data_IF_498932660985
#
_entry.id   IF_498932660985
#
_cell.length_a   1.000
_cell.length_b   1.000
_cell.length_c   1.000
_cell.angle_alpha   90.00
_cell.angle_beta   90.00
_cell.angle_gamma   90.00
#
_symmetry.space_group_name_H-M   'P 1'
#
loop_
_entity.id
_entity.type
_entity.pdbx_description
1 polymer ?
#
# COMPACT_ATOMS: atom_id res chain seq x y z
N UNK A 1 -11.56 -13.62 -15.82
CA UNK A 1 -11.71 -14.12 -14.40
C UNK A 1 -10.29 -13.64 -13.90
N UNK A 2 -9.96 -12.99 -12.45
CA UNK A 2 -9.23 -12.28 -12.00
C UNK A 2 -8.50 -13.52 -10.53
N UNK A 3 -7.40 -13.71 -11.23
CA UNK A 3 -6.45 -14.68 -10.07
C UNK A 3 -6.34 -14.34 -8.84
N UNK A 4 -7.36 -14.62 -8.28
CA UNK A 4 -7.88 -14.02 -6.65
C UNK A 4 -7.69 -15.55 -6.02
N UNK A 5 -6.88 -15.83 -4.84
CA UNK A 5 -7.35 -16.98 -3.70
C UNK A 5 -8.38 -16.47 -3.33
N UNK A 6 -9.32 -17.55 -3.43
CA UNK A 6 -11.09 -16.47 -3.10
C UNK A 6 -11.35 -17.16 -1.75
N UNK A 7 -12.45 -17.18 -0.68
CA UNK A 7 -12.72 -17.79 0.47
C UNK A 7 -13.60 -18.70 -0.23
N UNK A 8 -12.86 -20.19 0.31
CA UNK A 8 -14.04 -21.78 0.24
C UNK A 8 -15.40 -21.02 0.24
N UNK A 9 -16.54 -21.33 -0.39
CA UNK A 9 -17.96 -21.51 0.24
C UNK A 9 -18.11 -22.58 0.43
N UNK A 10 -19.01 -22.10 1.63
CA UNK A 10 -19.68 -23.75 2.16
C UNK A 10 -21.24 -23.24 2.44
N UNK A 11 -22.13 -23.98 2.02
CA UNK A 11 -23.61 -24.13 1.92
C UNK A 11 -24.12 -22.51 1.66
N UNK A 12 -23.24 -21.67 0.67
CA UNK A 12 -23.44 -20.39 0.24
C UNK A 12 -23.09 -18.99 0.92
N UNK A 13 -22.18 -19.64 2.11
CA UNK A 13 -21.71 -18.58 2.74
C UNK A 13 -19.74 -18.76 2.83
N UNK A 14 -19.40 -17.55 2.92
CA UNK A 14 -17.21 -17.07 2.66
C UNK A 14 -17.45 -16.82 4.27
N UNK A 15 -18.29 -16.18 4.93
CA UNK A 15 -17.95 -15.77 6.24
C UNK A 15 -18.82 -16.67 7.31
N UNK A 16 -17.74 -16.74 8.60
CA UNK A 16 -18.62 -17.60 9.62
C UNK A 16 -18.37 -16.89 10.67
N UNK A 17 -19.21 -17.21 11.60
CA UNK A 17 -18.89 -17.03 13.53
C UNK A 17 -19.41 -18.26 14.07
N UNK A 18 -17.79 -18.17 14.70
CA UNK A 18 -18.10 -18.89 16.03
C UNK A 18 -17.25 -18.01 17.60
N UNK A 19 -18.39 -18.83 18.52
CA UNK A 19 -17.39 -17.92 19.83
C UNK A 19 -16.84 -15.95 19.48
N UNK A 20 -18.00 -15.63 18.41
CA UNK A 20 -18.11 -14.36 18.91
C UNK A 20 -17.03 -13.48 17.83
N UNK A 21 -16.28 -14.66 17.18
CA UNK A 21 -15.30 -14.23 16.46
C UNK A 21 -15.77 -14.79 15.05
N UNK A 22 -15.30 -13.68 13.75
CA UNK A 22 -15.61 -13.88 12.31
C UNK A 22 -14.90 -14.17 11.73
N UNK A 23 -14.62 -15.44 10.81
CA UNK A 23 -13.41 -15.73 10.07
C UNK A 23 -13.89 -16.46 8.47
N UNK A 24 -12.86 -16.79 7.99
CA UNK A 24 -13.57 -17.09 6.27
C UNK A 24 -11.82 -18.75 6.33
N UNK A 25 -12.44 -19.42 5.37
CA UNK A 25 -11.82 -20.28 5.26
C UNK A 25 -11.45 -20.50 3.35
N UNK A 26 -9.52 -20.74 3.75
CA UNK A 26 -8.71 -20.38 2.39
C UNK A 26 -8.32 -21.61 2.01
N UNK A 27 -8.22 -22.15 0.67
CA UNK A 27 -7.48 -23.38 0.53
C UNK A 27 -6.27 -22.73 0.31
N UNK A 28 -5.34 -23.82 0.79
CA UNK A 28 -3.66 -23.25 0.83
C UNK A 28 -3.29 -23.73 -0.45
N UNK A 29 -2.46 -22.72 -1.05
CA UNK A 29 -2.61 -22.34 -1.77
C UNK A 29 -0.56 -21.90 -1.91
N UNK A 30 0.49 -22.56 -2.39
CA UNK A 30 1.37 -22.13 -2.46
C UNK A 30 1.70 -21.62 -3.29
N UNK A 31 3.25 -20.77 -3.74
CA UNK A 31 3.80 -20.17 -4.35
C UNK A 31 4.99 -19.38 -3.98
N UNK A 32 5.85 -18.99 -4.80
CA UNK A 32 6.57 -17.98 -4.73
C UNK A 32 6.03 -16.56 -5.25
N UNK A 33 7.32 -15.65 -4.41
CA UNK A 33 7.48 -14.50 -5.23
C UNK A 33 7.78 -14.04 -6.50
N UNK A 34 6.68 -13.34 -7.19
CA UNK A 34 7.60 -12.85 -8.71
C UNK A 34 8.69 -11.97 -8.26
N UNK A 35 9.61 -12.38 -9.21
CA UNK A 35 10.66 -11.40 -9.72
C UNK A 35 10.20 -10.23 -10.66
N UNK A 36 10.53 -9.32 -9.57
CA UNK A 36 10.23 -7.74 -10.37
C UNK A 36 11.44 -7.11 -11.26
N UNK A 37 12.48 -8.01 -11.49
CA UNK A 37 13.62 -7.46 -12.89
C UNK A 37 13.20 -8.56 -13.87
N UNK A 38 12.31 -9.29 -13.50
CA UNK A 38 11.80 -9.93 -14.99
C UNK A 38 10.77 -9.14 -16.00
N UNK A 39 10.81 -8.78 -16.90
CA UNK A 39 9.85 -8.07 -17.66
C UNK A 39 8.70 -8.82 -17.89
N UNK A 40 8.99 -10.12 -18.16
CA UNK A 40 7.37 -11.01 -18.48
C UNK A 40 7.02 -11.00 -17.19
N UNK A 41 7.43 -11.27 -15.89
CA UNK A 41 6.52 -10.73 -14.48
C UNK A 41 5.99 -9.88 -14.34
N UNK A 42 6.54 -8.69 -15.12
CA UNK A 42 5.70 -7.06 -14.49
C UNK A 42 4.97 -7.00 -15.63
N UNK A 43 4.35 -7.32 -16.78
CA UNK A 43 3.80 -7.36 -17.62
C UNK A 43 3.05 -8.42 -17.44
N UNK A 44 2.91 -9.68 -16.30
CA UNK A 44 1.49 -9.97 -15.97
C UNK A 44 1.38 -9.26 -14.97
N UNK A 45 1.82 -9.28 -14.44
CA UNK A 45 1.68 -8.33 -13.18
C UNK A 45 0.37 -7.29 -13.59
N UNK A 46 1.00 -6.35 -14.37
CA UNK A 46 -0.22 -5.45 -15.04
C UNK A 46 -1.36 -5.87 -15.38
N UNK A 47 -1.24 -6.55 -16.42
CA UNK A 47 -2.80 -7.58 -17.25
C UNK A 47 -3.32 -7.55 -15.94
N UNK A 48 -3.01 -8.37 -14.49
CA UNK A 48 -3.65 -8.32 -13.35
C UNK A 48 -4.60 -7.27 -12.88
N UNK A 49 -3.44 -6.44 -12.40
CA UNK A 49 -3.78 -5.00 -12.00
C UNK A 49 -4.94 -4.18 -12.46
N UNK A 50 -4.74 -3.92 -14.45
CA UNK A 50 -5.71 -4.12 -15.29
C UNK A 50 -6.82 -4.25 -15.11
N UNK A 51 -7.31 -5.46 -14.74
CA UNK A 51 -8.26 -6.26 -14.99
C UNK A 51 -8.85 -5.86 -13.69
N UNK A 52 -8.13 -5.94 -12.08
CA UNK A 52 -8.68 -5.63 -10.83
C UNK A 52 -9.37 -4.39 -10.97
N UNK A 53 -8.60 -3.52 -11.71
CA UNK A 53 -9.29 -2.00 -11.67
C UNK A 53 -10.43 -1.87 -13.26
N UNK A 54 -10.37 -2.68 -13.40
CA UNK A 54 -11.63 -2.58 -14.54
C UNK A 54 -12.58 -2.92 -13.76
N UNK A 55 -12.40 -3.67 -12.92
CA UNK A 55 -13.93 -4.03 -12.13
C UNK A 55 -14.22 -3.22 -10.78
N UNK A 56 -13.00 -2.83 -10.40
CA UNK A 56 -13.23 -1.87 -9.80
C UNK A 56 -13.50 -0.37 -9.92
N UNK A 57 -13.21 0.01 -10.73
CA UNK A 57 -13.77 1.32 -11.06
C UNK A 57 -15.20 1.31 -11.53
N UNK A 58 -16.16 0.11 -11.81
CA UNK A 58 -17.12 -0.11 -12.25
C UNK A 58 -18.69 0.58 -11.08
N UNK A 59 -18.11 0.25 -9.40
CA UNK A 59 -18.85 0.84 -8.46
C UNK A 59 -17.98 0.95 -7.32
N UNK A 60 -18.25 1.89 -6.41
CA UNK A 60 -17.40 1.76 -5.01
C UNK A 60 -18.04 1.28 -4.14
N UNK A 61 -17.10 0.90 -2.88
CA UNK A 61 -17.30 0.04 -2.16
C UNK A 61 -18.24 1.06 -0.79
N UNK A 62 -19.24 0.28 -0.31
CA UNK A 62 -20.20 0.92 0.35
C UNK A 62 -19.59 1.22 1.92
N UNK A 63 -18.78 0.44 2.71
CA UNK A 63 -18.30 0.20 4.03
C UNK A 63 -17.17 0.28 3.77
N UNK A 64 -16.00 -0.24 2.89
CA UNK A 64 -14.56 0.25 2.78
C UNK A 64 -14.25 1.83 2.88
N UNK A 65 -12.76 1.59 3.58
CA UNK A 65 -12.30 3.24 3.78
C UNK A 65 -11.83 3.77 2.43
N UNK A 66 -11.45 5.09 2.83
CA UNK A 66 -10.69 5.50 1.52
C UNK A 66 -9.49 6.24 1.97
N UNK A 67 -8.44 6.10 0.64
CA UNK A 67 -7.38 5.89 1.55
C UNK A 67 -6.86 7.63 1.17
N UNK A 68 -6.93 8.47 2.04
CA UNK A 68 -7.03 10.16 2.16
C UNK A 68 -5.77 10.27 3.11
N UNK A 69 -6.08 11.41 3.24
CA UNK A 69 -5.07 12.42 3.71
C UNK A 69 -4.85 12.48 5.44
N UNK A 70 -6.05 12.56 5.81
CA UNK A 70 -6.77 12.29 6.54
C UNK A 70 -6.62 11.06 7.55
N UNK A 71 -7.09 10.04 7.07
CA UNK A 71 -7.17 8.79 8.29
C UNK A 71 -5.29 8.11 7.69
N UNK A 72 -4.92 8.63 6.57
CA UNK A 72 -3.21 7.81 6.65
C UNK A 72 -2.35 8.57 7.24
N UNK A 73 -2.56 10.02 6.91
CA UNK A 73 -1.47 10.89 7.11
C UNK A 73 -1.94 11.50 8.92
N UNK A 74 -3.03 12.25 9.03
CA UNK A 74 -3.30 13.23 9.79
C UNK A 74 -3.61 12.57 11.49
N UNK A 75 -5.03 11.56 10.86
CA UNK A 75 -4.98 10.48 12.44
C UNK A 75 -3.92 9.39 12.66
N UNK A 76 -2.90 9.37 11.86
CA UNK A 76 -1.71 8.74 12.49
C UNK A 76 -0.69 9.53 12.92
N UNK A 77 -0.70 10.22 12.68
CA UNK A 77 0.31 11.22 13.15
C UNK A 77 -0.38 11.58 15.05
N UNK A 78 -1.89 12.08 14.86
CA UNK A 78 -2.17 12.76 15.92
C UNK A 78 -2.25 11.47 17.19
N UNK A 79 -2.59 10.33 16.54
CA UNK A 79 -2.91 8.91 17.46
C UNK A 79 -1.15 8.93 17.95
N UNK A 80 0.06 8.64 17.37
CA UNK A 80 0.92 8.70 17.59
C UNK A 80 1.77 9.36 18.90
N UNK A 81 1.14 10.64 19.14
CA UNK A 81 1.55 11.33 19.87
C UNK A 81 0.35 11.52 20.65
N UNK A 82 -0.71 10.88 20.58
CA UNK A 82 -1.32 10.71 22.15
C UNK A 82 -1.32 9.16 22.61
N UNK A 83 -0.33 8.29 21.87
CA UNK A 83 -0.92 7.76 22.51
C UNK A 83 1.58 7.22 23.27
N UNK A 84 1.82 8.06 22.67
CA UNK A 84 3.15 8.42 23.56
C UNK A 84 4.15 7.73 23.41
N UNK A 85 4.11 6.75 22.17
CA UNK A 85 5.36 5.49 21.88
C UNK A 85 6.16 6.05 21.42
N UNK A 86 6.41 7.50 20.67
CA UNK A 86 7.77 7.98 20.48
C UNK A 86 8.87 8.25 21.29
N UNK A 87 9.71 7.60 22.21
CA UNK A 87 10.72 8.43 22.84
C UNK A 87 10.73 9.71 23.06
N UNK A 88 10.73 10.13 24.27
CA UNK A 88 10.65 11.48 24.76
C UNK A 88 11.73 12.51 24.28
N UNK A 89 13.23 11.88 24.31
CA UNK A 89 14.16 12.40 23.46
C UNK A 89 13.94 12.39 21.95
N UNK A 90 13.35 11.97 21.13
CA UNK A 90 12.88 11.95 19.45
C UNK A 90 11.76 12.67 19.21
N UNK A 91 10.53 12.85 20.38
CA UNK A 91 9.61 13.62 19.85
C UNK A 91 9.32 14.76 19.51
N UNK A 92 10.07 15.52 19.63
CA UNK A 92 10.27 16.88 18.50
C UNK A 92 10.63 16.50 17.30
N UNK A 93 11.75 16.29 16.92
CA UNK A 93 12.25 15.42 15.78
C UNK A 93 11.66 15.01 14.79
N UNK A 94 10.83 14.36 15.82
CA UNK A 94 9.84 13.30 14.71
C UNK A 94 8.85 13.69 14.32
N UNK A 95 8.02 14.51 14.82
CA UNK A 95 7.13 15.12 15.00
C UNK A 95 6.84 16.31 13.84
N UNK A 96 8.07 17.12 14.26
CA UNK A 96 8.32 18.26 13.35
C UNK A 96 8.62 17.97 11.85
N UNK A 97 9.04 16.63 11.73
CA UNK A 97 9.56 16.27 10.34
C UNK A 97 8.42 16.00 9.54
N UNK A 98 7.43 15.00 10.73
CA UNK A 98 6.36 14.50 10.38
C UNK A 98 5.34 15.30 9.72
N UNK A 99 5.15 16.56 10.24
CA UNK A 99 4.43 17.85 10.49
C UNK A 99 4.67 18.64 8.73
N UNK A 100 6.00 18.46 8.50
CA UNK A 100 6.56 19.37 7.58
C UNK A 100 6.32 18.21 6.29
N UNK A 101 6.25 17.33 6.11
CA UNK A 101 6.11 15.98 5.19
C UNK A 101 4.49 16.14 5.39
N UNK A 102 3.21 16.16 5.89
CA UNK A 102 2.19 15.82 6.01
C UNK A 102 1.38 16.85 4.94
N UNK A 103 2.25 18.54 5.21
CA UNK A 103 1.96 19.33 4.71
C UNK A 103 1.86 19.68 3.13
N UNK A 104 3.24 19.04 3.30
CA UNK A 104 3.61 19.50 1.51
C UNK A 104 2.79 18.46 0.78
N UNK A 105 2.58 16.66 1.53
CA UNK A 105 1.34 15.70 0.71
C UNK A 105 0.30 16.11 0.50
N UNK A 106 -0.38 17.30 1.65
CA UNK A 106 -1.62 17.19 1.53
C UNK A 106 -1.95 18.36 0.07
N UNK A 107 -0.53 19.32 -0.13
CA UNK A 107 -0.57 20.10 -1.10
C UNK A 107 -0.25 19.44 -2.53
N UNK A 108 0.31 18.02 -2.42
CA UNK A 108 0.39 17.68 -3.51
C UNK A 108 -0.92 16.88 -4.28
N UNK A 109 -1.81 16.11 -3.07
CA UNK A 109 -3.37 15.34 -3.25
C UNK A 109 -3.81 16.48 -3.77
N UNK A 110 -3.96 17.43 -3.32
CA UNK A 110 -4.63 18.54 -3.75
C UNK A 110 -4.56 18.87 -4.90
N UNK A 111 -3.11 19.31 -5.65
CA UNK A 111 -2.71 19.40 -6.94
C UNK A 111 -2.97 18.50 -7.88
N UNK A 112 -3.15 17.04 -7.42
CA UNK A 112 -3.17 16.35 -8.34
C UNK A 112 -4.38 15.59 -7.89
N UNK A 113 -5.41 16.02 -7.94
CA UNK A 113 -6.74 14.61 -8.03
C UNK A 113 -6.54 13.30 -8.73
N UNK A 114 -7.19 12.39 -8.43
CA UNK A 114 -7.26 11.36 -9.06
C UNK A 114 -8.52 10.66 -8.74
N UNK A 115 -8.86 9.62 -9.85
CA UNK A 115 -10.14 8.95 -9.69
C UNK A 115 -9.74 8.17 -8.43
N UNK A 116 -11.04 7.50 -7.63
CA UNK A 116 -11.11 6.60 -6.62
C UNK A 116 -12.03 5.58 -7.10
N UNK A 117 -10.93 4.80 -7.45
CA UNK A 117 -11.71 3.10 -7.81
C UNK A 117 -11.58 2.29 -6.38
N UNK A 118 -12.25 0.99 -6.74
CA UNK A 118 -11.85 -0.05 -5.33
C UNK A 118 -10.57 -0.92 -5.51
N UNK A 119 -9.44 -0.86 -4.58
CA UNK A 119 -8.21 -1.00 -5.00
C UNK A 119 -8.26 -2.38 -3.87
N UNK A 120 -7.32 -3.29 -4.32
CA UNK A 120 -6.21 -3.95 -3.51
C UNK A 120 -5.92 -3.44 -1.85
N UNK A 121 -5.57 -2.50 -2.13
CA UNK A 121 -4.99 -1.08 -1.02
C UNK A 121 -3.81 -1.44 -0.40
N UNK A 122 -3.31 -2.66 -0.44
CA UNK A 122 -1.99 -3.08 0.54
C UNK A 122 -1.05 -4.08 -0.50
N UNK A 123 -1.38 -3.32 -2.04
CA UNK A 123 -0.42 -4.73 -2.62
C UNK A 123 1.03 -4.50 -2.80
N UNK A 124 1.91 -5.34 -2.42
CA UNK A 124 3.16 -5.50 -2.00
C UNK A 124 3.56 -7.15 -2.40
N UNK A 125 4.92 -7.66 -3.04
CA UNK A 125 5.35 -8.85 -3.36
C UNK A 125 4.76 -9.67 -2.63
N UNK A 126 4.72 -9.34 -1.56
CA UNK A 126 4.55 -10.56 0.14
C UNK A 126 3.20 -11.47 -0.62
N UNK A 127 2.33 -10.09 -1.02
CA UNK A 127 0.80 -10.65 -1.33
C UNK A 127 0.37 -11.18 -2.78
N UNK A 128 1.39 -11.01 -3.64
CA UNK A 128 1.27 -11.78 -4.88
C UNK A 128 2.62 -13.33 -4.80
N UNK A 129 1.85 -14.73 -5.42
CA UNK A 129 2.54 -15.78 -5.49
C UNK A 129 1.87 -15.80 -7.06
N UNK A 130 3.50 -16.38 -7.53
CA UNK A 130 3.69 -17.09 -8.95
C UNK A 130 3.95 -18.34 -8.42
N UNK A 131 2.94 -18.70 -9.36
CA UNK A 131 3.03 -20.57 -9.54
C UNK A 131 2.28 -21.11 -11.24
N UNK A 132 2.99 -21.93 -11.56
CA UNK A 132 2.37 -22.90 -12.98
C UNK A 132 2.63 -21.67 -13.66
N UNK A 133 3.76 -20.68 -14.18
CA UNK A 133 3.61 -19.63 -14.96
C UNK A 133 1.94 -18.80 -15.12
N UNK A 134 1.66 -18.79 -13.81
CA UNK A 134 0.49 -17.86 -13.66
C UNK A 134 0.97 -17.02 -12.18
N UNK A 135 0.11 -16.27 -12.20
CA UNK A 135 0.27 -14.79 -10.95
C UNK A 135 -0.92 -14.76 -10.08
N UNK A 136 -0.96 -14.67 -8.90
CA UNK A 136 -2.56 -15.03 -7.84
C UNK A 136 -1.97 -13.88 -7.25
N UNK A 137 -3.30 -13.14 -6.64
CA UNK A 137 -3.30 -12.55 -5.36
C UNK A 137 -3.93 -12.95 -4.19
N UNK A 138 -3.12 -12.68 -3.29
CA UNK A 138 -3.57 -12.73 -1.87
C UNK A 138 -4.03 -11.76 -1.08
N UNK A 139 -4.86 -11.93 -0.08
CA UNK A 139 -4.69 -11.00 1.44
C UNK A 139 -5.67 -9.73 0.55
N UNK A 140 -6.99 -9.89 0.71
CA UNK A 140 -7.71 -9.16 0.13
C UNK A 140 -8.54 -8.22 1.21
N UNK A 141 -7.91 -8.07 2.65
CA UNK A 141 -8.14 -7.40 3.98
C UNK A 141 -8.00 -5.52 4.05
N UNK A 142 -7.00 -5.63 3.33
CA UNK A 142 -7.17 -4.01 3.26
C UNK A 142 -7.39 -3.02 1.87
N UNK A 143 -8.93 -4.08 0.71
CA UNK A 143 -8.75 -3.64 0.16
C UNK A 143 -9.54 -2.14 0.42
N UNK A 144 -9.43 -0.84 -0.05
CA UNK A 144 -10.37 0.57 -0.01
C UNK A 144 -10.86 0.99 -1.57
N UNK A 145 -11.16 2.27 -1.03
CA UNK A 145 -11.05 3.56 -2.04
C UNK A 145 -9.81 4.51 -2.68
N UNK A 146 -9.34 4.44 -3.52
CA UNK A 146 -8.18 5.15 -3.84
C UNK A 146 -7.80 5.43 -5.07
N UNK A 147 -6.32 5.82 -5.67
CA UNK A 147 -6.51 6.21 -7.08
C UNK A 147 -5.32 4.58 -7.57
N UNK A 148 -5.80 5.01 -8.85
CA UNK A 148 -4.95 3.68 -9.32
C UNK A 148 -3.22 3.24 -9.17
N UNK A 149 -2.81 4.33 -8.56
CA UNK A 149 -1.35 4.66 -8.66
C UNK A 149 -0.95 3.40 -7.36
N UNK A 150 -1.72 3.22 -6.27
CA UNK A 150 -1.79 2.73 -5.38
C UNK A 150 -1.20 1.27 -5.25
N UNK A 151 -1.77 0.91 -6.34
CA UNK A 151 -1.50 -0.77 -6.04
C UNK A 151 -0.50 -1.15 -7.38
N UNK A 152 0.08 -0.18 -7.83
CA UNK A 152 1.32 -0.08 -8.79
C UNK A 152 2.98 0.62 -8.04
N UNK A 153 2.78 1.66 -7.16
CA UNK A 153 3.94 2.22 -7.06
C UNK A 153 4.81 1.01 -5.93
N UNK A 154 4.37 -0.19 -5.22
CA UNK A 154 5.13 -0.67 -4.57
C UNK A 154 5.49 -1.59 -4.78
N UNK A 155 5.30 -2.00 -6.15
CA UNK A 155 5.96 -3.05 -7.23
C UNK A 155 7.55 -2.44 -7.82
N UNK A 156 7.34 -1.09 -7.42
CA UNK A 156 8.60 -0.32 -8.17
C UNK A 156 9.94 -0.05 -7.22
N UNK A 157 11.25 -0.79 -7.70
CA UNK A 157 12.22 -0.78 -6.53
C UNK A 157 13.25 -0.50 -7.51
N UNK A 158 14.46 0.05 -6.56
CA UNK A 158 15.97 0.16 -6.96
C UNK A 158 15.90 2.09 -7.21
N UNK A 159 17.17 1.85 -8.10
CA UNK A 159 16.83 3.30 -8.38
C UNK A 159 16.07 3.68 -9.53
N UNK A 160 16.34 5.24 -10.05
CA UNK A 160 15.03 5.85 -10.57
C UNK A 160 15.04 5.40 -12.15
N UNK A 161 15.85 4.77 -12.78
CA UNK A 161 16.15 4.38 -13.63
C UNK A 161 15.47 2.65 -13.98
N UNK A 162 15.67 1.98 -13.04
CA UNK A 162 15.14 0.54 -12.94
C UNK A 162 13.76 0.60 -12.24
N UNK A 163 13.55 1.75 -11.60
CA UNK A 163 11.46 2.10 -11.61
C UNK A 163 11.13 2.79 -12.98
N UNK A 164 11.42 3.54 -13.55
CA UNK A 164 11.04 3.38 -15.16
C UNK A 164 11.22 2.30 -15.92
N UNK A 165 12.00 1.72 -16.01
CA UNK A 165 11.91 0.91 -16.61
C UNK A 165 10.68 -0.38 -16.29
N UNK A 166 10.64 -0.84 -15.03
CA UNK A 166 9.53 -1.45 -14.28
C UNK A 166 8.30 -0.76 -14.58
N UNK A 167 8.27 0.32 -14.60
CA UNK A 167 6.73 1.48 -14.61
C UNK A 167 6.37 0.58 -16.14
N UNK A 168 7.58 0.76 -17.20
CA UNK A 168 7.14 0.59 -18.43
C UNK A 168 6.33 -0.75 -19.12
N UNK A 169 6.76 -1.97 -18.26
CA UNK A 169 6.44 -3.26 -18.73
C UNK A 169 5.01 -3.14 -17.90
N UNK A 170 5.09 -3.08 -16.69
CA UNK A 170 3.66 -2.36 -15.73
C UNK A 170 2.91 -1.96 -16.57
N UNK A 171 2.59 -0.62 -16.93
CA UNK A 171 1.62 -0.01 -17.69
C UNK A 171 1.37 -0.44 -18.92
N UNK A 172 2.38 -1.22 -19.45
CA UNK A 172 1.43 -2.02 -20.84
C UNK A 172 1.13 -2.99 -20.74
N UNK A 173 1.09 -4.04 -19.79
CA UNK A 173 0.09 -5.04 -19.41
C UNK A 173 -0.95 -4.20 -18.85
N UNK A 174 -1.21 -3.34 -18.26
CA UNK A 174 -2.21 -2.55 -17.37
C UNK A 174 -3.07 -2.79 -18.41
N UNK A 175 -2.57 -1.29 -19.06
CA UNK A 175 -3.48 -0.79 -20.47
C UNK A 175 -4.07 -1.58 -21.56
N UNK A 176 -3.66 -3.00 -21.84
CA UNK A 176 -4.52 -4.25 -22.04
C UNK A 176 -5.92 -4.01 -21.68
N UNK A 177 -6.11 -4.30 -20.22
CA UNK A 177 -7.43 -4.44 -19.56
C UNK A 177 -7.98 -3.28 -19.20
N UNK A 178 -7.28 -1.57 -18.83
CA UNK A 178 -8.01 -0.64 -18.16
C UNK A 178 -6.52 0.93 -18.56
N UNK A 179 -7.48 1.58 -18.98
CA UNK A 179 -5.92 3.18 -19.28
C UNK A 179 -5.77 3.44 -17.78
N UNK A 180 -4.23 3.22 -18.23
CA UNK A 180 -3.73 4.15 -16.68
C UNK A 180 -3.70 5.42 -17.10
N UNK A 181 -4.41 6.44 -16.19
CA UNK A 181 -3.93 7.97 -15.62
C UNK A 181 -2.69 8.43 -15.47
N UNK A 182 -1.41 8.75 -16.25
CA UNK A 182 -0.05 9.59 -16.42
C UNK A 182 0.29 10.23 -15.13
N UNK A 183 -1.08 10.95 -15.37
CA UNK A 183 -0.97 12.17 -13.85
C UNK A 183 -1.07 11.52 -12.52
N UNK A 184 -1.84 10.30 -12.35
CA UNK A 184 -1.72 9.68 -11.15
C UNK A 184 -0.02 9.33 -10.89
N UNK A 185 0.97 9.57 -11.57
CA UNK A 185 2.43 9.03 -11.34
C UNK A 185 2.96 10.61 -10.13
N UNK A 186 2.02 11.67 -10.45
CA UNK A 186 2.34 12.37 -9.29
C UNK A 186 2.15 12.27 -7.78
N UNK A 187 1.54 11.12 -7.76
CA UNK A 187 1.09 10.53 -6.16
C UNK A 187 1.82 9.58 -5.52
N UNK A 188 2.67 9.23 -6.16
CA UNK A 188 3.11 7.89 -6.01
C UNK A 188 4.26 8.28 -4.96
N UNK A 189 4.92 9.74 -4.51
CA UNK A 189 5.80 9.70 -3.40
C UNK A 189 5.07 10.31 -2.33
N UNK A 190 3.53 11.06 -2.78
CA UNK A 190 2.71 11.26 -1.61
C UNK A 190 2.02 10.01 -1.02
N UNK A 191 2.08 9.56 -1.64
CA UNK A 191 1.12 8.01 -0.95
C UNK A 191 2.44 6.97 -0.41
N UNK A 192 3.36 7.25 -0.86
CA UNK A 192 4.48 6.38 -0.13
C UNK A 192 4.74 6.95 1.33
N UNK A 193 4.51 8.79 1.48
CA UNK A 193 4.97 9.25 2.68
C UNK A 193 3.38 8.98 3.84
N UNK A 194 1.99 8.86 2.70
CA UNK A 194 1.21 8.39 3.74
C UNK A 194 1.61 7.34 4.29
N UNK A 195 2.40 6.11 3.54
CA UNK A 195 2.02 4.45 3.93
C UNK A 195 3.06 4.56 5.37
N UNK A 196 4.39 5.56 5.20
CA UNK A 196 5.26 5.36 6.40
C UNK A 196 5.01 5.44 7.55
N UNK A 197 4.10 7.30 7.46
CA UNK A 197 3.44 7.47 8.93
C UNK A 197 2.64 6.27 9.14
N UNK A 198 1.49 5.71 8.43
CA UNK A 198 0.65 5.10 8.69
C UNK A 198 1.14 4.02 9.51
N UNK A 199 2.21 3.12 8.86
CA UNK A 199 2.60 2.16 8.96
C UNK A 199 3.17 2.20 10.68
N UNK A 200 3.93 3.07 11.02
CA UNK A 200 4.34 3.36 12.44
C UNK A 200 2.85 3.31 13.73
N UNK A 201 2.12 4.43 12.79
CA UNK A 201 0.11 4.20 13.66
C UNK A 201 -0.35 2.60 13.70
N UNK A 202 -0.13 2.16 12.98
CA UNK A 202 -1.07 1.01 12.88
C UNK A 202 -0.60 -0.03 13.68
N UNK A 203 0.91 -0.38 13.70
CA UNK A 203 1.58 -0.96 14.77
C UNK A 203 1.48 -0.54 16.17
N UNK A 204 1.64 0.83 16.77
CA UNK A 204 1.10 1.47 17.64
C UNK A 204 -0.35 1.54 18.30
N UNK A 205 -1.53 0.98 17.48
CA UNK A 205 -2.64 0.93 17.65
C UNK A 205 -3.28 -0.98 18.00
N UNK A 206 -2.21 -1.62 17.73
CA UNK A 206 -1.83 -3.33 18.01
C UNK A 206 -1.26 -3.24 18.95
N UNK A 207 -0.51 -2.49 19.58
CA UNK A 207 0.75 -3.09 20.18
C UNK A 207 0.09 -4.09 21.47
N UNK A 208 -1.16 -3.48 22.24
CA UNK A 208 -1.71 -4.58 22.84
C UNK A 208 -2.01 -5.40 22.77
N UNK A 209 -1.79 -6.32 21.57
CA UNK A 209 -1.96 -7.20 20.96
C UNK A 209 -0.94 -8.36 21.24
N UNK A 210 -0.56 -9.52 22.14
CA UNK A 210 0.47 -9.93 22.58
C UNK A 210 1.61 -10.73 20.78
N UNK A 211 0.53 -10.76 20.02
CA UNK A 211 1.54 -11.36 18.79
C UNK A 211 2.33 -10.46 18.16
N UNK A 212 1.78 -8.46 18.42
CA UNK A 212 2.69 -7.48 18.15
C UNK A 212 4.21 -7.50 18.54
N UNK A 213 4.14 -6.62 19.71
CA UNK A 213 5.66 -7.17 20.40
C UNK A 213 6.82 -8.48 20.13
N UNK A 214 5.71 -9.70 19.99
CA UNK A 214 6.51 -10.93 19.29
C UNK A 214 6.74 -10.70 17.97
N UNK A 215 6.04 -9.92 17.02
CA UNK A 215 6.42 -10.13 15.41
C UNK A 215 7.65 -8.74 14.95
N UNK A 216 7.42 -7.81 16.67
CA UNK A 216 7.43 -6.86 15.93
C UNK A 216 8.23 -5.58 17.13
N UNK A 217 9.60 -6.92 17.46
CA UNK A 217 9.73 -6.66 18.59
C UNK A 217 10.79 -5.03 19.23
N UNK A 218 11.19 -4.80 17.61
CA UNK A 218 11.81 -3.42 17.12
C UNK A 218 11.06 -2.23 17.29
N UNK A 219 9.84 -2.39 17.27
CA UNK A 219 9.25 -1.34 17.24
C UNK A 219 9.49 -0.44 18.78
N UNK A 220 9.49 -1.01 19.61
CA UNK A 220 9.94 -0.45 20.71
C UNK A 220 10.81 0.39 20.68
N UNK A 221 11.72 -0.11 20.08
CA UNK A 221 13.44 0.51 19.76
C UNK A 221 13.48 1.62 19.74
N UNK A 222 14.95 2.23 20.77
CA UNK A 222 14.80 4.16 20.24
C UNK A 222 15.39 3.93 18.60
N UNK A 223 16.20 3.25 18.57
CA UNK A 223 16.35 2.88 16.99
C UNK A 223 15.63 3.17 15.67
N UNK A 224 14.30 2.26 16.43
CA UNK A 224 13.67 2.23 15.23
C UNK A 224 13.16 3.77 14.56
N UNK A 225 12.75 4.86 15.77
CA UNK A 225 12.18 5.90 15.81
C UNK A 225 13.50 7.04 15.31
N UNK A 226 14.63 6.40 15.80
CA UNK A 226 15.68 7.20 15.07
C UNK A 226 16.03 7.19 13.35
N UNK A 227 15.37 5.96 12.86
CA UNK A 227 15.92 5.05 11.62
C UNK A 227 14.24 5.57 10.91
N UNK A 228 13.11 5.94 11.56
CA UNK A 228 11.99 6.41 10.64
C UNK A 228 11.92 8.12 10.46
N UNK A 229 12.94 8.98 11.87
CA UNK A 229 12.96 10.14 11.51
C UNK A 229 14.00 10.52 10.25
N UNK A 230 15.40 9.94 9.93
CA UNK A 230 15.60 9.76 8.65
C UNK A 230 15.16 9.87 7.60
N UNK A 231 14.43 8.23 7.23
CA UNK A 231 13.30 7.78 6.53
C UNK A 231 12.55 8.70 6.03
N UNK A 232 11.70 9.77 7.23
CA UNK A 232 10.55 10.73 6.66
C UNK A 232 11.60 12.11 5.98
N UNK A 233 12.47 11.78 6.45
CA UNK A 233 13.40 13.67 5.91
C UNK A 233 13.74 13.12 4.58
N UNK A 234 14.33 12.15 4.47
CA UNK A 234 14.23 11.59 3.04
C UNK A 234 13.32 11.75 1.81
N UNK A 235 12.27 10.70 2.88
CA UNK A 235 10.91 11.01 1.83
C UNK A 235 10.56 12.45 1.51
N UNK A 236 11.10 13.42 2.41
CA UNK A 236 10.44 14.85 2.34
C UNK A 236 11.04 15.36 1.26
N UNK A 237 12.58 15.28 0.81
CA UNK A 237 13.50 15.37 -0.29
C UNK A 237 13.29 14.23 -1.26
N UNK A 238 12.40 13.57 -1.71
CA UNK A 238 11.91 12.86 -2.60
C UNK A 238 10.83 13.37 -3.44
N UNK A 239 9.72 14.07 -2.32
CA UNK A 239 8.61 14.82 -2.41
C UNK A 239 8.89 15.83 -3.69
N UNK A 240 10.09 16.16 -3.44
CA UNK A 240 11.06 17.78 -4.44
C UNK A 240 11.46 17.24 -5.78
N UNK A 241 11.87 16.08 -5.91
CA UNK A 241 12.12 15.27 -7.43
C UNK A 241 10.71 14.93 -8.21
N UNK A 242 11.62 14.76 -9.27
CA UNK A 242 10.46 15.10 -10.62
C UNK A 242 9.81 13.62 -10.34
N UNK A 243 8.75 13.50 -10.76
CA UNK A 243 7.73 11.75 -10.90
C UNK A 243 7.95 11.33 -11.96
N UNK A 244 8.11 9.89 -12.07
CA UNK A 244 8.15 9.06 -13.06
C UNK A 244 7.00 9.56 -14.29
N UNK A 245 7.58 9.33 -15.66
CA UNK A 245 6.71 9.61 -16.48
C UNK A 245 6.69 8.34 -17.77
N UNK A 246 5.71 8.44 -17.91
CA UNK A 246 4.94 7.95 -19.72
C UNK A 246 5.59 8.54 -20.48
N UNK A 247 6.07 8.38 -21.69
CA UNK A 247 6.35 8.82 -22.96
C UNK A 247 5.05 9.92 -23.26
#
# INVERSE_FOLDING_TARGET
>A
DIPVIAPEQIDGQTLFEHAGFRFSLFRRFGGHAPELDDPDHLLMLGRLLGRLHAVGSMHPFKHRPTLDWQSFGRDSVDYLRSAEVVPSSLQPAYFSVAEDLLQVVKERLEAHPAKQIRLHGDLHVGNLLWRDDSLYMVDMDDCRMGPAVQDLWMMLSGERDQRQAQLYELIDGYNEFHDFNPAELALVEPLRSLRLVHYSAWLARRWDDPAFPMHFPWFAQERYWADQILTLREQRAALDEPALRLF
#
